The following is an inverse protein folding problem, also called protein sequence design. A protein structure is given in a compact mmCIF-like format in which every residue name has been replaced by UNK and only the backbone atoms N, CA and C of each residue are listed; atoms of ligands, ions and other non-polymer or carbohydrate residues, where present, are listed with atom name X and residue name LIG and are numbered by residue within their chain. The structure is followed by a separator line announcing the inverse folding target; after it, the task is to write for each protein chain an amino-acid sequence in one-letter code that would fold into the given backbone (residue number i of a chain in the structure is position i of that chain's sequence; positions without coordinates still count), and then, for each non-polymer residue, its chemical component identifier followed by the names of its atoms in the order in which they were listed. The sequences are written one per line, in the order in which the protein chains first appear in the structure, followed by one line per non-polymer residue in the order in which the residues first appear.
data_IF_299547732631
#
_entry.id   IF_299547732631
#
_cell.length_a   1.000
_cell.length_b   1.000
_cell.length_c   1.000
_cell.angle_alpha   90.00
_cell.angle_beta   90.00
_cell.angle_gamma   90.00
#
_symmetry.space_group_name_H-M   'P 1'
#
loop_
_entity.id
_entity.type
_entity.pdbx_description
1 polymer ?
#
# COMPACT_ATOMS: atom_id res chain seq x y z
N UNK A 1 21.67 -74.08 -5.98
CA UNK A 1 20.43 -73.21 -6.08
C UNK A 1 19.97 -72.70 -4.42
N UNK A 2 19.81 -71.44 -4.38
CA UNK A 2 19.64 -70.49 -3.72
C UNK A 2 21.03 -69.86 -2.43
N UNK A 3 21.81 -68.92 -3.31
CA UNK A 3 22.36 -68.01 -2.76
C UNK A 3 21.87 -67.17 -2.05
N UNK A 4 22.26 -67.04 -0.36
CA UNK A 4 21.32 -66.17 0.59
C UNK A 4 21.76 -64.45 0.14
N UNK A 5 20.65 -63.55 -0.12
CA UNK A 5 20.92 -62.14 0.20
C UNK A 5 21.05 -61.45 1.17
N UNK A 6 22.01 -61.06 2.15
CA UNK A 6 22.16 -59.97 3.06
C UNK A 6 21.70 -58.44 2.81
N UNK A 7 20.07 -58.48 2.89
CA UNK A 7 19.83 -56.86 2.79
C UNK A 7 20.73 -56.16 3.71
N UNK A 8 21.09 -55.22 3.23
CA UNK A 8 21.97 -54.43 4.31
C UNK A 8 20.73 -53.38 4.59
N UNK A 9 20.40 -53.21 5.70
CA UNK A 9 19.28 -51.91 6.09
C UNK A 9 19.99 -50.59 6.36
N UNK A 10 19.96 -49.63 5.48
CA UNK A 10 20.53 -48.12 5.00
C UNK A 10 19.42 -47.64 5.97
N UNK A 11 19.71 -47.16 7.11
CA UNK A 11 19.09 -46.43 8.13
C UNK A 11 19.12 -44.68 7.72
N UNK A 12 17.89 -44.15 6.54
CA UNK A 12 18.57 -42.64 6.20
C UNK A 12 18.16 -41.75 7.40
N UNK A 13 18.85 -41.32 8.35
CA UNK A 13 18.31 -40.20 9.25
C UNK A 13 18.54 -38.96 8.62
N UNK A 14 17.01 -38.51 7.79
CA UNK A 14 16.92 -37.19 7.53
C UNK A 14 16.65 -36.07 8.27
N UNK A 15 17.91 -35.52 9.05
CA UNK A 15 17.58 -33.99 9.54
C UNK A 15 17.36 -33.42 9.18
N UNK A 16 15.39 -33.13 9.69
CA UNK A 16 15.08 -32.10 8.85
C UNK A 16 15.54 -30.75 9.68
N UNK A 17 16.54 -29.94 9.50
CA UNK A 17 16.43 -28.88 9.78
C UNK A 17 15.92 -27.78 9.39
N UNK A 18 14.99 -27.72 9.49
CA UNK A 18 13.85 -26.14 9.12
C UNK A 18 14.63 -25.81 9.77
N UNK A 19 15.22 -24.70 9.30
CA UNK A 19 15.71 -23.67 9.72
C UNK A 19 14.63 -23.03 9.48
N UNK A 20 13.35 -22.51 10.17
CA UNK A 20 12.55 -21.66 10.04
C UNK A 20 13.38 -20.36 10.33
N UNK A 21 13.19 -18.84 9.46
CA UNK A 21 13.82 -18.27 9.39
C UNK A 21 12.56 -16.93 9.81
N UNK A 22 12.66 -17.24 11.62
CA UNK A 22 11.58 -16.96 12.50
C UNK A 22 11.60 -15.46 12.89
N UNK A 23 10.89 -14.47 12.26
CA UNK A 23 10.61 -13.23 13.69
C UNK A 23 10.61 -13.38 14.88
N UNK A 24 11.48 -13.28 16.02
CA UNK A 24 11.33 -13.70 17.19
C UNK A 24 10.33 -12.99 18.09
N UNK A 25 10.42 -11.85 17.84
CA UNK A 25 9.28 -10.85 18.49
C UNK A 25 8.71 -10.27 17.72
N UNK A 26 7.52 -10.33 18.08
CA UNK A 26 6.56 -8.86 17.52
C UNK A 26 6.16 -8.20 18.75
N UNK A 27 6.33 -6.58 18.66
CA UNK A 27 5.73 -6.09 19.36
C UNK A 27 4.34 -6.27 19.89
N UNK A 28 3.58 -6.04 21.64
CA UNK A 28 2.06 -5.93 22.01
C UNK A 28 1.82 -4.31 21.52
N UNK A 29 0.40 -4.21 21.42
CA UNK A 29 -0.27 -3.08 21.47
C UNK A 29 0.19 -2.20 22.66
N UNK A 30 0.65 -1.01 22.30
CA UNK A 30 1.06 0.07 23.18
C UNK A 30 2.47 0.05 23.75
N UNK A 31 3.08 -1.68 23.84
CA UNK A 31 3.95 -1.96 24.57
C UNK A 31 5.38 -0.62 23.96
N UNK A 32 6.43 -0.16 24.67
CA UNK A 32 7.55 -0.02 24.26
C UNK A 32 8.52 -0.95 23.30
N UNK A 33 8.44 -0.72 21.91
CA UNK A 33 9.29 -1.29 21.27
C UNK A 33 10.78 -1.93 21.48
N UNK A 34 11.16 -3.00 21.76
CA UNK A 34 12.70 -3.49 22.47
C UNK A 34 13.45 -3.33 21.84
N UNK A 35 14.42 -2.74 22.08
CA UNK A 35 15.38 -1.96 21.17
C UNK A 35 16.89 -2.95 21.67
N UNK A 36 17.68 -3.27 20.40
CA UNK A 36 18.86 -4.11 20.67
C UNK A 36 20.27 -3.12 20.34
N UNK A 37 21.20 -3.83 20.74
CA UNK A 37 22.14 -3.13 19.90
C UNK A 37 22.29 -4.21 18.32
N UNK A 38 22.89 -3.46 17.99
CA UNK A 38 23.44 -4.25 16.19
C UNK A 38 24.12 -5.95 16.49
N UNK A 39 25.24 -5.88 17.44
CA UNK A 39 26.25 -6.49 18.03
C UNK A 39 25.39 -7.39 18.13
N UNK A 40 24.16 -7.46 19.36
CA UNK A 40 23.81 -8.52 19.67
C UNK A 40 23.00 -9.22 18.63
N UNK A 41 22.62 -8.61 17.87
CA UNK A 41 21.94 -9.39 16.40
C UNK A 41 22.82 -9.87 15.34
N UNK A 42 24.25 -9.52 15.65
CA UNK A 42 25.60 -9.88 14.58
C UNK A 42 25.16 -9.08 13.30
N UNK A 43 24.63 -7.81 13.79
CA UNK A 43 24.69 -6.78 12.69
C UNK A 43 26.08 -5.64 12.62
N UNK A 44 26.80 -5.38 11.71
CA UNK A 44 27.76 -4.64 11.53
C UNK A 44 26.86 -3.29 11.94
N UNK A 45 27.85 -2.88 13.36
CA UNK A 45 27.28 -1.11 14.20
C UNK A 45 27.97 -0.01 12.91
N UNK A 46 29.11 -0.55 12.24
CA UNK A 46 29.75 0.62 11.80
C UNK A 46 28.77 1.04 10.12
N UNK A 47 28.45 -0.10 9.70
CA UNK A 47 27.78 0.10 8.46
C UNK A 47 26.34 0.51 8.47
N UNK A 48 25.62 -0.18 10.28
CA UNK A 48 24.29 0.50 10.19
C UNK A 48 24.26 1.87 10.79
N UNK A 49 25.61 2.65 11.01
CA UNK A 49 25.46 3.80 11.31
C UNK A 49 25.63 4.90 9.88
N UNK A 50 26.63 4.10 9.05
CA UNK A 50 26.56 4.70 7.76
C UNK A 50 25.60 5.07 7.04
N UNK A 51 24.45 3.43 7.24
CA UNK A 51 23.43 4.09 6.50
C UNK A 51 22.38 4.86 7.03
N UNK A 52 22.56 5.07 8.69
CA UNK A 52 21.31 5.57 9.60
C UNK A 52 22.12 7.29 8.98
N UNK A 53 23.00 7.71 9.13
CA UNK A 53 23.57 9.02 8.32
C UNK A 53 23.42 9.53 7.11
N UNK A 54 23.41 8.24 6.49
CA UNK A 54 23.42 8.60 4.89
C UNK A 54 21.69 8.93 4.77
N UNK A 55 20.32 8.39 5.53
CA UNK A 55 19.58 8.84 5.50
C UNK A 55 19.32 10.47 6.10
N UNK A 56 19.81 10.77 6.97
CA UNK A 56 19.92 12.27 7.78
C UNK A 56 20.29 12.68 6.57
N UNK A 57 21.55 12.77 6.43
CA UNK A 57 21.76 14.05 5.47
C UNK A 57 21.35 13.79 3.60
N UNK A 58 20.63 13.02 3.55
CA UNK A 58 19.75 12.97 2.46
C UNK A 58 18.16 12.85 2.58
N UNK A 59 17.65 13.95 3.32
CA UNK A 59 16.76 14.62 3.43
C UNK A 59 15.74 15.62 1.76
N UNK A 60 14.60 15.32 1.71
CA UNK A 60 13.98 15.67 0.80
C UNK A 60 13.82 17.15 0.79
N UNK A 61 14.86 17.81 -0.20
CA UNK A 61 14.93 19.59 -0.28
C UNK A 61 13.76 19.83 0.03
N UNK A 62 12.39 19.44 -0.95
CA UNK A 62 11.10 20.49 -1.38
C UNK A 62 10.46 20.66 0.19
N UNK A 63 9.73 21.85 -0.01
CA UNK A 63 9.09 22.76 0.71
C UNK A 63 8.46 21.68 1.92
N UNK A 64 8.43 21.91 3.50
CA UNK A 64 8.12 21.56 4.40
C UNK A 64 6.99 21.76 4.46
N UNK A 65 6.07 22.74 3.78
CA UNK A 65 4.95 22.58 3.55
C UNK A 65 4.36 21.56 2.30
N UNK A 66 3.55 20.65 2.81
CA UNK A 66 3.58 19.60 1.88
C UNK A 66 2.14 20.07 0.35
N UNK A 67 1.30 21.05 1.15
CA UNK A 67 0.43 21.84 -0.14
C UNK A 67 1.31 22.54 -1.35
N UNK A 68 2.45 22.73 -0.53
CA UNK A 68 3.35 23.68 -1.49
C UNK A 68 3.78 22.52 -2.53
N UNK A 69 4.76 21.53 -1.84
CA UNK A 69 5.48 20.69 -2.57
C UNK A 69 4.90 19.94 -3.28
N UNK A 70 3.73 19.44 -3.06
CA UNK A 70 2.61 18.87 -4.17
C UNK A 70 2.02 19.88 -5.28
N UNK A 71 1.71 20.68 -4.82
CA UNK A 71 1.44 21.83 -6.27
C UNK A 71 2.59 22.08 -7.00
N UNK A 72 3.50 22.23 -6.53
CA UNK A 72 4.92 22.22 -7.21
C UNK A 72 5.20 21.09 -7.99
N UNK A 73 5.47 20.34 -7.43
CA UNK A 73 5.30 18.99 -7.68
C UNK A 73 4.87 18.37 -9.20
N UNK A 74 3.51 18.52 -9.05
CA UNK A 74 2.18 18.34 -10.36
C UNK A 74 2.01 19.29 -11.09
N UNK A 75 2.60 20.76 -10.99
CA UNK A 75 2.18 21.56 -12.02
C UNK A 75 2.14 21.82 -13.10
N UNK A 76 2.72 20.21 -14.17
CA UNK A 76 2.38 20.40 -15.48
C UNK A 76 1.09 19.56 -15.58
N UNK A 77 0.34 18.84 -14.53
CA UNK A 77 -0.97 18.04 -14.78
C UNK A 77 -2.20 19.27 -14.87
N UNK A 78 -2.75 19.14 -16.03
CA UNK A 78 -3.82 20.06 -15.90
C UNK A 78 -5.01 19.76 -14.89
N UNK A 79 -5.75 21.19 -14.35
CA UNK A 79 -6.70 20.71 -13.10
C UNK A 79 -6.04 20.19 -11.84
N UNK A 80 -4.98 20.17 -11.56
CA UNK A 80 -4.53 19.63 -10.21
C UNK A 80 -4.46 20.71 -8.94
N UNK A 81 -5.29 20.09 -8.29
CA UNK A 81 -5.32 20.73 -6.75
C UNK A 81 -5.41 19.94 -5.31
N UNK A 82 -5.23 20.81 -4.84
CA UNK A 82 -5.28 19.71 -3.56
C UNK A 82 -6.98 19.24 -3.07
N UNK A 83 -6.94 18.13 -3.30
CA UNK A 83 -8.75 17.97 -2.83
C UNK A 83 -8.65 17.03 -1.59
N UNK A 84 -7.83 16.95 -0.80
CA UNK A 84 -8.08 16.49 0.34
C UNK A 84 -7.11 16.78 1.41
N UNK A 85 -6.88 16.61 2.72
CA UNK A 85 -6.26 16.97 3.97
C UNK A 85 -4.47 16.81 3.46
N UNK A 86 -3.76 17.32 4.03
CA UNK A 86 -2.39 17.49 3.87
C UNK A 86 -1.71 18.03 5.52
N UNK A 87 -0.31 17.64 5.54
CA UNK A 87 0.38 18.08 6.29
C UNK A 87 1.58 19.03 5.92
N UNK A 88 2.42 19.33 7.19
CA UNK A 88 3.69 20.11 6.74
C UNK A 88 3.99 18.40 7.82
N UNK A 89 5.34 18.25 6.78
CA UNK A 89 6.32 17.35 6.49
C UNK A 89 7.30 17.52 7.96
N UNK A 90 7.54 15.91 9.02
CA UNK A 90 8.92 15.65 9.93
C UNK A 90 9.63 16.13 9.05
N UNK A 91 11.02 16.18 10.01
CA UNK A 91 12.55 15.89 9.37
C UNK A 91 12.69 14.13 9.23
N UNK A 92 13.74 13.89 8.51
CA UNK A 92 13.85 12.37 8.72
C UNK A 92 13.80 11.90 9.18
N UNK A 93 12.67 10.48 9.54
CA UNK A 93 12.81 9.77 10.65
C UNK A 93 12.77 8.18 9.55
N UNK A 94 12.92 7.19 10.77
CA UNK A 94 12.68 5.89 10.26
C UNK A 94 13.78 5.28 11.65
N UNK A 95 13.15 3.52 11.32
CA UNK A 95 14.09 2.72 12.04
C UNK A 95 14.21 1.61 11.31
N UNK A 96 15.10 0.46 11.93
CA UNK A 96 15.77 -0.51 10.93
C UNK A 96 15.56 -1.75 12.31
N UNK A 97 14.59 -3.20 11.40
CA UNK A 97 14.02 -3.97 12.56
C UNK A 97 14.93 -5.26 12.04
N UNK A 98 15.57 -5.71 13.34
CA UNK A 98 15.99 -7.11 13.12
C UNK A 98 15.92 -8.32 13.89
N UNK A 99 14.96 -9.34 13.18
CA UNK A 99 14.24 -10.16 13.82
C UNK A 99 13.56 -9.39 15.10
N UNK A 100 12.87 -8.62 14.32
CA UNK A 100 11.21 -8.02 15.15
C UNK A 100 12.15 -6.90 16.40
N UNK A 101 13.44 -7.16 16.46
CA UNK A 101 14.00 -5.25 17.80
C UNK A 101 14.36 -4.29 16.44
N UNK A 102 14.29 -3.35 17.59
CA UNK A 102 14.49 -2.14 16.57
C UNK A 102 16.46 -1.74 17.12
N UNK A 103 16.89 -2.24 15.93
CA UNK A 103 18.19 -2.08 15.51
C UNK A 103 19.40 -0.63 15.50
N UNK A 104 18.36 0.32 14.99
CA UNK A 104 18.76 1.74 15.09
C UNK A 104 17.40 2.06 14.62
N UNK A 105 16.88 4.18 14.73
CA UNK A 105 16.33 4.76 15.01
C UNK A 105 16.75 5.97 14.68
N UNK A 106 16.13 6.93 13.58
CA UNK A 106 16.51 8.27 13.55
C UNK A 106 15.00 9.69 13.43
N UNK A 107 15.48 10.05 14.00
CA UNK A 107 14.34 11.68 14.21
C UNK A 107 13.03 11.34 15.00
N UNK A 108 11.97 11.97 14.41
CA UNK A 108 10.86 11.31 15.27
C UNK A 108 9.82 10.53 14.72
N UNK A 109 10.07 9.15 15.24
CA UNK A 109 9.58 7.58 14.26
C UNK A 109 8.01 7.98 14.81
N UNK A 110 7.57 8.35 16.19
CA UNK A 110 6.11 8.45 16.61
C UNK A 110 5.47 9.64 15.70
N UNK A 111 6.16 10.86 15.00
CA UNK A 111 5.27 11.84 14.50
C UNK A 111 4.28 11.05 13.25
N UNK A 112 3.00 11.12 13.34
CA UNK A 112 2.05 11.01 12.09
C UNK A 112 2.61 11.62 10.96
N UNK A 113 3.64 10.86 9.94
CA UNK A 113 3.50 11.81 8.26
C UNK A 113 2.49 11.41 7.36
N UNK A 114 2.13 11.96 6.06
CA UNK A 114 1.73 11.98 4.71
C UNK A 114 2.72 10.92 4.57
N UNK A 115 1.92 9.41 4.32
CA UNK A 115 3.13 8.67 3.44
C UNK A 115 2.81 8.57 1.51
N UNK A 116 2.63 9.22 1.04
CA UNK A 116 1.88 9.21 -0.23
C UNK A 116 1.48 8.12 -0.71
N UNK A 117 2.43 7.25 -1.71
CA UNK A 117 1.68 5.99 -2.60
C UNK A 117 2.28 5.07 -1.79
N UNK A 118 2.84 4.70 0.05
CA UNK A 118 2.66 3.78 0.89
C UNK A 118 1.30 3.37 0.71
N UNK A 119 0.39 4.18 0.84
CA UNK A 119 -1.34 4.26 0.63
C UNK A 119 -1.52 3.07 0.00
N UNK A 120 -0.77 2.63 -1.28
CA UNK A 120 -1.11 1.58 -2.01
C UNK A 120 -0.99 0.25 -1.38
N UNK A 121 -0.20 0.06 -0.74
CA UNK A 121 0.06 -1.53 -0.15
C UNK A 121 -0.90 -1.68 0.95
N UNK A 122 -1.27 -0.41 1.97
CA UNK A 122 -2.64 -0.97 2.36
C UNK A 122 -3.89 -0.94 1.94
N UNK A 123 -3.45 0.00 0.88
CA UNK A 123 -5.32 -0.87 -0.05
C UNK A 123 -4.95 -2.20 -0.43
N UNK A 124 -3.99 -2.34 -1.45
CA UNK A 124 -4.08 -3.76 -1.84
C UNK A 124 -4.41 -5.12 -0.82
N UNK A 125 -3.64 -4.82 0.62
CA UNK A 125 -4.00 -5.29 1.69
C UNK A 125 -5.34 -5.60 2.03
N UNK A 126 -6.21 -4.55 1.98
CA UNK A 126 -7.54 -4.59 2.50
C UNK A 126 -8.14 -5.21 0.97
N UNK A 127 -8.10 -5.03 -0.36
CA UNK A 127 -8.73 -5.46 -1.06
C UNK A 127 -8.60 -7.09 -1.01
N UNK A 128 -7.02 -7.53 -1.15
CA UNK A 128 -6.81 -8.68 -0.86
C UNK A 128 -7.51 -9.81 0.45
N UNK A 129 -7.83 -9.16 1.16
CA UNK A 129 -8.40 -9.51 2.39
C UNK A 129 -10.18 -9.43 1.82
N UNK A 130 -10.34 -8.91 1.11
CA UNK A 130 -11.90 -9.15 0.51
C UNK A 130 -12.22 -10.38 -0.20
N UNK A 131 -11.19 -10.87 -0.95
CA UNK A 131 -11.02 -12.05 -1.39
C UNK A 131 -10.43 -13.20 -0.76
N UNK A 132 -10.00 -13.22 0.38
CA UNK A 132 -10.11 -13.76 1.18
C UNK A 132 -11.40 -14.37 2.12
N UNK A 133 -12.02 -13.38 2.05
CA UNK A 133 -13.38 -13.62 2.65
C UNK A 133 -14.10 -14.15 1.81
N UNK A 134 -14.69 -13.75 0.44
CA UNK A 134 -14.71 -14.26 -0.60
C UNK A 134 -16.14 -12.76 -0.58
N UNK A 135 -15.81 -11.88 -0.54
CA UNK A 135 -16.78 -11.00 -1.34
C UNK A 135 -16.16 -10.23 -2.58
N UNK A 136 -14.98 -10.91 -2.70
CA UNK A 136 -13.87 -10.92 -4.37
C UNK A 136 -13.84 -12.25 -4.24
N UNK A 137 -14.65 -13.27 -5.38
CA UNK A 137 -14.29 -14.62 -5.40
C UNK A 137 -13.26 -14.53 -6.12
N UNK A 138 -12.73 -14.12 -6.96
CA UNK A 138 -11.26 -14.25 -7.87
C UNK A 138 -10.70 -12.67 -8.00
N UNK A 139 -9.05 -12.52 -8.28
CA UNK A 139 -8.74 -11.46 -9.03
C UNK A 139 -8.81 -11.33 -9.91
N UNK A 140 -8.90 -12.32 -10.82
CA UNK A 140 -9.60 -12.79 -12.22
C UNK A 140 -10.67 -12.30 -12.78
N UNK A 141 -11.83 -12.06 -11.82
CA UNK A 141 -12.92 -11.42 -12.13
C UNK A 141 -13.08 -10.33 -11.91
N UNK A 142 -14.43 -9.59 -12.94
CA UNK A 142 -14.19 -8.43 -13.89
C UNK A 142 -15.15 -8.00 -12.77
N UNK A 143 -14.70 -6.51 -12.11
CA UNK A 143 -15.05 -5.35 -11.59
C UNK A 143 -16.37 -4.97 -11.66
N UNK A 144 -17.39 -4.89 -13.01
CA UNK A 144 -18.65 -4.76 -13.06
C UNK A 144 -19.27 -5.94 -12.99
N UNK A 145 -18.70 -6.72 -12.27
CA UNK A 145 -20.06 -8.05 -12.07
C UNK A 145 -19.78 -7.67 -10.35
N UNK A 146 -19.35 -6.54 -9.75
CA UNK A 146 -19.28 -6.64 -8.00
C UNK A 146 -19.80 -4.63 -8.07
N UNK A 147 -19.63 -3.54 -9.11
CA UNK A 147 -20.24 -2.41 -9.06
C UNK A 147 -20.96 -1.98 -9.87
N UNK A 148 -21.97 -1.77 -9.36
CA UNK A 148 -23.25 -1.88 -10.24
C UNK A 148 -23.61 -0.72 -10.70
N UNK A 149 -23.02 0.58 -10.53
CA UNK A 149 -23.21 1.88 -10.89
C UNK A 149 -22.60 2.51 -12.19
N UNK A 150 -22.38 1.71 -12.83
CA UNK A 150 -21.35 1.95 -14.13
C UNK A 150 -20.49 2.30 -14.21
N UNK A 151 -19.23 2.21 -13.11
CA UNK A 151 -17.90 2.73 -13.05
C UNK A 151 -17.00 1.66 -14.42
N UNK A 152 -17.69 0.91 -14.25
CA UNK A 152 -17.29 -0.49 -15.54
C UNK A 152 -18.09 -0.44 -16.98
N UNK A 153 -18.87 0.55 -16.58
CA UNK A 153 -19.92 0.39 -18.36
C UNK A 153 -18.53 0.64 -19.69
N UNK A 154 -19.49 -0.17 -20.91
CA UNK A 154 -18.64 0.02 -21.79
C UNK A 154 -17.57 -0.78 -22.57
N UNK A 155 -17.41 -0.85 -23.49
CA UNK A 155 -17.09 -2.07 -24.24
C UNK A 155 -15.39 -2.09 -23.74
N UNK A 156 -15.05 -1.03 -23.51
CA UNK A 156 -13.55 -0.64 -22.57
C UNK A 156 -13.26 -1.42 -21.29
N UNK A 157 -14.09 -0.82 -20.43
CA UNK A 157 -13.67 -0.67 -18.77
C UNK A 157 -14.53 -1.92 -18.49
N UNK A 158 -15.64 -2.77 -19.11
CA UNK A 158 -16.40 -3.98 -18.72
C UNK A 158 -15.24 -5.16 -18.92
N UNK A 159 -14.13 -4.85 -19.50
CA UNK A 159 -12.79 -5.91 -19.97
C UNK A 159 -12.03 -5.79 -18.31
N UNK A 160 -12.18 -5.09 -17.23
CA UNK A 160 -11.08 -4.89 -16.73
C UNK A 160 -11.67 -5.50 -15.25
N UNK A 161 -10.57 -6.08 -14.46
CA UNK A 161 -10.62 -6.99 -13.70
C UNK A 161 -10.18 -7.01 -12.44
N UNK A 162 -10.17 -7.02 -11.46
CA UNK A 162 -9.50 -6.80 -10.10
C UNK A 162 -8.31 -6.73 -9.66
N UNK A 163 -7.21 -7.97 -10.97
CA UNK A 163 -5.59 -7.89 -10.76
C UNK A 163 -5.23 -6.71 -11.63
N UNK A 164 -6.06 -6.38 -13.00
CA UNK A 164 -5.75 -5.60 -13.75
C UNK A 164 -5.69 -4.05 -12.76
N UNK A 165 -6.76 -3.84 -12.08
CA UNK A 165 -6.29 -2.53 -10.79
C UNK A 165 -5.17 -2.99 -10.25
N UNK A 166 -5.18 -3.37 -9.18
CA UNK A 166 -3.92 -3.97 -8.46
C UNK A 166 -2.40 -3.96 -9.03
N UNK A 167 -2.69 -4.55 -10.43
CA UNK A 167 -1.08 -4.47 -10.99
C UNK A 167 -1.05 -2.80 -12.12
N UNK A 168 -1.80 -2.01 -11.59
CA UNK A 168 -2.03 -0.62 -12.38
C UNK A 168 -1.88 -0.99 -13.83
N UNK A 169 -2.52 -2.03 -14.61
CA UNK A 169 -2.55 -1.93 -16.04
C UNK A 169 -3.64 -2.39 -16.51
N UNK A 170 -5.02 -1.87 -15.89
CA UNK A 170 -6.11 -1.75 -15.98
C UNK A 170 -6.14 -0.71 -17.43
N UNK A 171 -5.85 0.11 -18.43
CA UNK A 171 -6.00 1.55 -18.63
C UNK A 171 -7.60 1.77 -18.63
N UNK A 172 -7.83 2.11 -17.42
CA UNK A 172 -9.05 2.40 -16.86
C UNK A 172 -9.74 3.65 -17.67
N UNK A 173 -11.23 4.23 -18.03
CA UNK A 173 -10.90 5.51 -18.46
C UNK A 173 -12.21 5.96 -17.96
N UNK A 174 -12.17 7.30 -17.58
CA UNK A 174 -13.35 8.17 -17.10
C UNK A 174 -13.17 9.16 -15.75
N UNK A 175 -13.62 10.08 -15.34
CA UNK A 175 -13.97 10.61 -14.22
C UNK A 175 -14.33 9.69 -12.69
N UNK A 176 -13.50 10.07 -11.61
CA UNK A 176 -13.39 9.31 -10.33
C UNK A 176 -13.20 10.74 -9.38
N UNK A 177 -14.22 11.52 -8.15
CA UNK A 177 -14.07 12.37 -7.62
C UNK A 177 -13.52 13.71 -8.22
N UNK A 178 -14.17 14.16 -9.55
CA UNK A 178 -13.61 14.93 -10.45
C UNK A 178 -12.13 15.09 -11.03
N UNK A 179 -11.14 13.59 -10.84
CA UNK A 179 -10.09 13.48 -11.68
C UNK A 179 -10.18 12.92 -12.58
N UNK A 180 -10.07 13.06 -13.89
CA UNK A 180 -9.64 12.21 -14.99
C UNK A 180 -8.93 11.31 -15.16
N UNK A 181 -8.90 10.37 -15.57
CA UNK A 181 -7.99 9.38 -15.81
C UNK A 181 -6.40 10.07 -16.82
N UNK A 182 -6.56 10.50 -17.50
CA UNK A 182 -5.91 11.01 -18.54
C UNK A 182 -5.21 12.51 -18.12
N UNK A 183 -5.50 13.21 -17.08
CA UNK A 183 -4.90 14.21 -16.84
C UNK A 183 -4.02 14.14 -14.99
N UNK A 184 -3.91 12.78 -15.10
CA UNK A 184 -2.74 12.45 -14.01
C UNK A 184 -1.94 11.78 -14.83
N UNK A 185 -0.62 12.69 -14.75
CA UNK A 185 0.81 11.95 -15.48
C UNK A 185 1.01 12.50 -17.23
N UNK A 186 -0.10 13.22 -17.35
CA UNK A 186 -0.32 12.79 -19.28
C UNK A 186 1.44 13.13 -19.57
N UNK A 187 1.05 12.71 -20.75
CA UNK A 187 2.87 12.48 -21.76
C UNK A 187 3.17 14.22 -21.61
N UNK A 188 4.11 13.63 -22.10
CA UNK A 188 5.39 15.29 -22.84
C UNK A 188 4.98 16.08 -23.53
N UNK A 189 4.40 15.63 -24.59
CA UNK A 189 3.73 16.23 -25.39
C UNK A 189 2.51 16.26 -26.22
N UNK A 190 2.10 16.75 -26.72
CA UNK A 190 0.49 16.78 -26.68
C UNK A 190 -0.40 18.12 -26.48
N UNK A 191 -1.43 18.26 -26.21
CA UNK A 191 -2.27 18.76 -25.80
C UNK A 191 -3.16 18.55 -24.27
N UNK A 192 -4.88 19.42 -24.29
CA UNK A 192 -5.46 19.00 -23.68
C UNK A 192 -6.42 17.70 -24.92
N UNK A 193 -6.82 17.73 -25.83
CA UNK A 193 -7.58 17.36 -26.79
C UNK A 193 -6.68 15.67 -27.17
N UNK A 194 -5.48 15.86 -27.57
CA UNK A 194 -4.86 14.71 -27.94
C UNK A 194 -4.87 13.71 -26.42
N UNK A 195 -4.87 14.49 -25.06
CA UNK A 195 -4.75 13.45 -24.02
C UNK A 195 -6.28 12.64 -23.71
N UNK A 196 -7.17 13.88 -23.73
CA UNK A 196 -8.95 12.73 -23.66
C UNK A 196 -8.83 11.95 -24.91
N UNK A 197 -8.51 12.13 -25.98
CA UNK A 197 -8.38 11.23 -27.14
C UNK A 197 -7.75 10.19 -27.35
N UNK A 198 -7.05 9.93 -26.03
CA UNK A 198 -5.83 8.59 -25.82
C UNK A 198 -6.49 7.36 -26.45
N UNK A 199 -5.47 6.86 -27.18
CA UNK A 199 -6.13 5.63 -27.64
C UNK A 199 -6.65 4.81 -26.48
N UNK A 200 -7.13 3.71 -26.37
CA UNK A 200 -7.22 3.04 -24.84
C UNK A 200 -6.44 1.36 -25.53
N UNK A 201 -5.65 1.23 -24.55
CA UNK A 201 -5.11 -0.44 -24.18
C UNK A 201 -5.82 -1.19 -23.73
N UNK A 202 -5.83 -2.63 -24.36
CA UNK A 202 -6.78 -3.51 -23.95
C UNK A 202 -6.00 -3.84 -22.43
N UNK A 203 -6.76 -4.15 -21.23
CA UNK A 203 -5.99 -4.65 -20.16
C UNK A 203 -4.98 -5.29 -19.72
N UNK A 204 -4.69 -5.47 -19.17
CA UNK A 204 -3.24 -6.10 -19.06
C UNK A 204 -2.17 -5.78 -19.74
N UNK A 205 -2.03 -5.15 -20.39
CA UNK A 205 -1.19 -5.06 -22.10
C UNK A 205 -0.50 -4.14 -21.41
N UNK A 206 -0.46 -3.09 -21.07
CA UNK A 206 0.63 -2.02 -20.88
C UNK A 206 0.08 -1.23 -18.94
N UNK A 207 1.47 -1.35 -18.57
CA UNK A 207 1.34 -0.87 -16.96
C UNK A 207 1.14 0.84 -17.00
N UNK A 208 0.44 1.52 -16.15
CA UNK A 208 0.79 2.99 -16.24
C UNK A 208 0.62 3.38 -14.96
N UNK A 209 1.47 3.91 -14.39
CA UNK A 209 1.37 4.87 -12.51
C UNK A 209 0.35 5.62 -12.57
N UNK A 210 -0.93 5.42 -11.88
CA UNK A 210 -1.88 6.14 -12.48
C UNK A 210 -2.94 6.08 -10.64
N UNK A 211 -3.33 7.61 -10.16
CA UNK A 211 -3.75 7.77 -8.81
C UNK A 211 -5.05 7.89 -9.37
N UNK A 212 -5.80 7.82 -10.03
CA UNK A 212 -7.37 7.95 -10.54
C UNK A 212 -7.52 6.53 -10.47
N UNK A 213 -6.69 5.75 -11.35
CA UNK A 213 -7.29 4.52 -11.35
C UNK A 213 -7.24 3.35 -9.87
N UNK A 214 -6.18 3.79 -9.11
CA UNK A 214 -6.26 3.47 -7.95
C UNK A 214 -7.52 3.50 -7.02
N UNK A 215 -7.90 5.02 -7.37
CA UNK A 215 -9.06 5.57 -6.51
C UNK A 215 -10.03 5.06 -6.96
N UNK A 216 -10.23 4.10 -8.17
CA UNK A 216 -11.63 3.24 -8.73
C UNK A 216 -11.25 2.17 -7.93
N UNK A 217 -9.65 1.53 -7.63
CA UNK A 217 -10.01 0.16 -6.63
C UNK A 217 -10.08 0.21 -5.68
N UNK A 218 -9.75 1.59 -4.70
CA UNK A 218 -10.59 2.26 -3.44
C UNK A 218 -12.07 2.02 -3.38
N UNK A 219 -12.81 2.93 -4.67
CA UNK A 219 -13.98 2.95 -4.73
C UNK A 219 -14.79 1.48 -4.86
N UNK A 220 -14.03 0.12 -5.78
CA UNK A 220 -14.53 -0.51 -5.53
C UNK A 220 -14.45 -1.57 -4.39
N UNK A 221 -13.23 -1.36 -3.58
CA UNK A 221 -13.00 -2.07 -2.41
C UNK A 221 -14.39 -1.40 -1.11
N UNK A 222 -14.75 -0.35 -1.54
CA UNK A 222 -15.36 0.45 -0.66
C UNK A 222 -16.79 -0.55 -1.09
N UNK A 223 -17.29 -0.26 -2.25
CA UNK A 223 -18.72 -1.27 -2.23
C UNK A 223 -18.54 -2.47 -2.09
N UNK A 224 -17.52 -3.91 -1.88
CA UNK A 224 -17.90 -4.80 -1.92
C UNK A 224 -17.68 -5.17 -0.38
N UNK A 225 -17.10 -4.30 0.23
CA UNK A 225 -16.43 -4.32 1.78
C UNK A 225 -18.18 -3.60 2.40
N UNK A 226 -18.72 -3.05 2.14
CA UNK A 226 -20.05 -2.20 1.97
C UNK A 226 -20.17 -1.42 3.81
N UNK A 227 -18.24 -1.26 3.86
CA UNK A 227 -18.09 -0.53 5.20
C UNK A 227 -16.54 0.27 4.64
N UNK A 228 -16.49 1.27 5.61
CA UNK A 228 -15.64 2.52 5.19
C UNK A 228 -14.30 1.78 5.42
N UNK A 229 -13.24 1.87 4.14
CA UNK A 229 -12.12 1.66 4.63
C UNK A 229 -10.93 1.50 5.36
N UNK A 230 -11.24 2.49 5.78
CA UNK A 230 -10.14 3.32 7.43
C UNK A 230 -11.03 1.95 8.31
N UNK A 231 -12.35 1.61 8.94
CA UNK A 231 -12.71 1.04 9.77
C UNK A 231 -12.20 -0.59 9.68
N UNK A 232 -12.03 -1.02 8.07
CA UNK A 232 -11.56 -2.30 7.80
C UNK A 232 -10.46 -2.75 7.69
N UNK A 233 -9.28 -1.96 7.64
CA UNK A 233 -7.78 -1.31 7.57
C UNK A 233 -7.78 -1.99 9.29
N UNK A 234 -8.43 -0.78 10.10
CA UNK A 234 -8.49 -1.03 11.80
C UNK A 234 -8.22 -2.41 12.22
N UNK A 235 -9.94 -3.18 11.68
CA UNK A 235 -10.15 -4.17 12.47
C UNK A 235 -9.19 -5.28 11.95
N UNK A 236 -9.32 -5.54 10.95
CA UNK A 236 -8.61 -6.47 9.94
C UNK A 236 -7.07 -6.71 10.47
N UNK A 237 -6.43 -5.53 10.50
CA UNK A 237 -5.19 -5.31 10.51
C UNK A 237 -4.19 -4.72 12.11
N UNK A 238 -4.80 -2.89 11.73
CA UNK A 238 -4.17 -2.58 12.56
C UNK A 238 -4.25 -2.37 13.98
N UNK A 239 -5.27 -3.13 14.23
CA UNK A 239 -5.52 -3.26 15.99
C UNK A 239 -4.89 -4.68 16.08
N UNK A 240 -4.94 -5.86 15.33
CA UNK A 240 -4.34 -6.91 15.30
C UNK A 240 -2.83 -7.02 15.47
N UNK A 241 -2.10 -5.87 14.94
CA UNK A 241 -0.90 -5.47 14.83
C UNK A 241 -0.42 -4.73 15.88
N UNK A 242 -0.88 -4.60 16.36
CA UNK A 242 -1.03 -3.37 17.72
C UNK A 242 -0.41 -2.17 17.70
N UNK A 243 -0.80 -1.71 16.28
CA UNK A 243 -1.11 -0.34 15.32
C UNK A 243 -1.42 0.68 17.02
N UNK A 244 -0.98 1.83 16.49
CA UNK A 244 -1.31 2.99 17.77
C UNK A 244 -2.86 3.23 17.13
N UNK A 245 -3.64 4.21 17.60
CA UNK A 245 -4.46 4.94 17.20
C UNK A 245 -4.61 6.23 16.30
N UNK A 246 -3.08 6.54 16.38
CA UNK A 246 -3.47 7.71 16.07
C UNK A 246 -2.89 8.12 14.12
N UNK A 247 -2.61 6.83 13.55
CA UNK A 247 -3.19 7.01 11.80
C UNK A 247 -4.30 7.03 11.57
N UNK A 248 -4.35 7.76 9.99
CA UNK A 248 -5.79 7.83 9.67
C UNK A 248 -5.58 7.65 8.07
N UNK A 249 -6.38 7.22 7.61
CA UNK A 249 -6.53 6.82 5.97
C UNK A 249 -7.36 8.34 5.44
N UNK A 250 -7.21 9.30 4.73
CA UNK A 250 -8.43 9.56 4.21
C UNK A 250 -8.45 9.62 2.76
N UNK A 251 -9.69 10.31 1.90
CA UNK A 251 -9.83 10.26 0.64
C UNK A 251 -10.54 11.59 0.56
N UNK A 252 -10.43 12.16 -1.03
CA UNK A 252 -11.12 13.86 -1.36
C UNK A 252 -12.24 14.03 -0.28
N UNK A 253 -12.00 15.46 -0.82
CA UNK A 253 -13.31 16.15 0.49
C UNK A 253 -14.73 15.66 -0.28
N UNK A 254 -14.96 15.60 -1.71
CA UNK A 254 -15.93 15.03 -2.40
C UNK A 254 -16.33 13.41 -2.38
N UNK A 255 -15.44 12.98 -2.05
CA UNK A 255 -15.76 11.42 -2.03
C UNK A 255 -16.40 10.88 -1.44
N UNK A 256 -17.46 10.98 -1.45
CA UNK A 256 -18.83 10.56 -0.86
C UNK A 256 -19.79 9.47 -1.57
N UNK A 257 -19.98 8.25 -1.46
CA UNK A 257 -21.11 7.69 -1.84
C UNK A 257 -21.93 6.61 -0.99
N UNK A 258 -23.29 6.89 -2.02
CA UNK A 258 -24.42 6.35 -0.80
C UNK A 258 -24.18 4.45 -1.21
N UNK A 259 -24.24 3.88 0.51
CA UNK A 259 -24.33 1.99 -0.10
C UNK A 259 -25.16 1.94 0.85
N UNK A 260 -25.95 0.89 0.44
CA UNK A 260 -27.12 0.56 1.37
C UNK A 260 -27.83 1.65 2.50
N UNK A 261 -28.21 2.87 1.62
CA UNK A 261 -28.68 3.87 2.19
C UNK A 261 -27.67 4.53 3.39
N UNK A 262 -26.86 4.48 3.49
CA UNK A 262 -25.61 5.02 3.96
C UNK A 262 -24.50 5.60 3.51
N UNK A 263 -24.70 6.95 4.01
CA UNK A 263 -23.71 7.79 3.09
C UNK A 263 -22.20 7.74 3.57
N UNK A 264 -21.66 7.02 2.75
CA UNK A 264 -20.04 6.49 3.60
C UNK A 264 -18.91 7.15 2.44
N UNK A 265 -17.82 7.55 2.91
CA UNK A 265 -16.71 8.29 2.62
C UNK A 265 -15.54 7.09 1.47
N UNK A 266 -15.22 6.97 0.55
CA UNK A 266 -14.50 6.55 -0.06
C UNK A 266 -12.95 7.12 0.33
N UNK A 267 -11.94 6.27 0.38
CA UNK A 267 -10.35 7.10 0.59
C UNK A 267 -9.49 7.05 -0.82
N UNK A 268 -8.91 7.55 -0.57
CA UNK A 268 -7.68 7.20 -1.87
C UNK A 268 -6.59 6.62 -1.76
N UNK A 269 -6.47 5.46 -2.47
CA UNK A 269 -4.88 4.67 -2.70
C UNK A 269 -3.46 5.73 -2.78
N UNK A 270 -3.78 6.73 -2.84
CA UNK A 270 -2.28 7.64 -2.54
C UNK A 270 -2.75 8.90 -2.30
N UNK A 271 -1.63 10.00 -1.91
CA UNK A 271 -1.39 10.95 -1.51
C UNK A 271 -0.61 12.22 -2.70
N UNK A 272 -0.98 11.81 -3.67
CA UNK A 272 -0.88 12.29 -5.21
C UNK A 272 -1.54 14.02 -4.85
N UNK A 273 -2.89 13.92 -4.68
CA UNK A 273 -3.71 15.45 -4.60
C UNK A 273 -3.74 15.88 -3.22
N UNK A 274 -3.09 15.55 -1.93
CA UNK A 274 -3.46 14.93 -0.37
C UNK A 274 -4.36 13.69 -0.52
N UNK A 275 -4.31 13.70 0.87
CA UNK A 275 -5.20 12.59 1.48
C UNK A 275 -4.14 11.37 1.43
N UNK A 276 -4.90 9.88 1.25
CA UNK A 276 -3.85 8.65 1.67
C UNK A 276 -3.75 8.50 3.31
N UNK A 277 -2.77 7.94 3.85
CA UNK A 277 -2.60 7.23 4.88
C UNK A 277 -1.41 8.08 5.61
N UNK A 278 -1.93 8.41 7.08
CA UNK A 278 -0.99 9.00 7.27
C UNK A 278 -0.67 8.33 8.53
N UNK A 279 0.28 7.91 8.85
CA UNK A 279 0.71 6.80 10.09
C UNK A 279 2.70 7.04 10.64
N UNK A 280 2.44 6.91 11.56
CA UNK A 280 4.07 6.98 12.24
C UNK A 280 5.05 5.50 11.76
N UNK A 281 6.04 6.18 11.52
CA UNK A 281 6.91 5.03 11.27
C UNK A 281 7.22 4.04 11.68
N UNK A 282 6.76 4.02 12.97
CA UNK A 282 6.40 2.74 13.87
C UNK A 282 5.49 1.75 13.63
N UNK A 283 3.97 2.27 13.39
CA UNK A 283 3.16 1.94 12.85
C UNK A 283 3.33 1.47 11.56
N UNK A 284 3.92 2.05 10.86
CA UNK A 284 4.04 1.92 9.33
C UNK A 284 5.03 0.01 9.38
N UNK A 285 6.14 0.62 10.20
CA UNK A 285 7.20 -0.50 10.52
C UNK A 285 6.61 -2.05 11.20
N UNK A 286 5.58 -1.99 11.95
CA UNK A 286 4.67 -3.27 12.25
C UNK A 286 3.83 -3.50 10.99
N UNK A 287 3.50 -2.43 10.13
CA UNK A 287 3.00 -3.22 8.68
C UNK A 287 4.01 -3.53 8.49
N UNK A 288 5.06 -3.06 7.93
CA UNK A 288 6.05 -4.15 6.94
C UNK A 288 6.85 -5.49 7.97
N UNK A 289 6.81 -5.68 9.31
CA UNK A 289 6.59 -6.81 9.50
C UNK A 289 5.87 -7.54 9.51
N UNK A 290 4.66 -7.80 9.19
CA UNK A 290 3.58 -8.24 9.53
C UNK A 290 3.74 -8.49 7.55
N UNK A 291 4.11 -8.59 6.90
CA UNK A 291 4.72 -8.88 5.30
C UNK A 291 6.13 -9.76 5.45
N UNK A 292 7.05 -9.57 6.87
CA UNK A 292 7.65 -10.59 6.93
C UNK A 292 7.33 -12.11 7.66
N UNK A 293 6.49 -11.62 8.22
CA UNK A 293 5.85 -13.09 9.32
C UNK A 293 5.35 -13.95 7.90
N UNK A 294 4.69 -13.48 6.95
CA UNK A 294 3.88 -14.16 6.09
C UNK A 294 4.56 -15.32 5.20
N UNK A 295 6.11 -15.20 5.39
CA UNK A 295 6.91 -16.02 4.31
C UNK A 295 6.48 -17.67 5.47
N UNK A 296 5.68 -18.32 5.98
CA UNK A 296 5.31 -19.43 7.00
C UNK A 296 4.20 -20.04 6.44
#
# INVERSE_FOLDING_TARGET
MFLAKKGLLFVFLFCLYGISAQIKYFPEQNDVWIEKTPAELKVDSEWLNDAVEFAKENEYSGSRDLRIAVLKGFAREPFHEILGPTKKRGGPAGLIIKDGYVIAKWGNTKRVDMTFSVTKSFLSTVTGLAVDKGLIANETDFGKDYVWDGTFDGAHNSKITWQHLLQQNSDWSGEIWGAKDWADRPPRKGDLDDWKNRGLRDPGTYMEYNDVRVNVLAYSALQVWRKPLPQVLKDEVMDKIGASTTWRWFGYDNAWTIIDGLKMKSVTGGGHSGAGIFISAEDMARFGLLFLEFNQ
#
